data_IF_033126545497
#
_entry.id   IF_033126545497
#
_cell.length_a   1.000
_cell.length_b   1.000
_cell.length_c   1.000
_cell.angle_alpha   90.00
_cell.angle_beta   90.00
_cell.angle_gamma   90.00
#
_symmetry.space_group_name_H-M   'P 1'
#
loop_
_entity.id
_entity.type
_entity.pdbx_description
1 polymer ?
#
# COMPACT_ATOMS: atom_id res chain seq x y z
N UNK A 1 13.75 -29.03 -8.29
CA UNK A 1 12.99 -28.01 -8.43
C UNK A 1 13.00 -26.59 -7.36
N UNK A 2 13.41 -25.44 -7.58
CA UNK A 2 13.35 -24.37 -6.67
C UNK A 2 11.85 -23.98 -6.06
N UNK A 3 11.91 -24.07 -4.64
CA UNK A 3 11.22 -23.68 -4.05
C UNK A 3 10.89 -22.27 -3.72
N UNK A 4 9.98 -21.52 -5.11
CA UNK A 4 10.39 -20.11 -4.93
C UNK A 4 9.78 -19.87 -3.90
N UNK A 5 10.34 -18.75 -2.80
CA UNK A 5 9.33 -18.18 -1.86
C UNK A 5 8.51 -17.66 -1.79
N UNK A 6 7.39 -17.87 -1.68
CA UNK A 6 5.66 -17.35 -1.92
C UNK A 6 5.89 -16.16 -2.00
N UNK A 7 5.86 -15.16 -3.09
CA UNK A 7 5.77 -14.23 -3.06
C UNK A 7 4.52 -13.44 -2.16
N UNK A 8 5.18 -12.75 -1.04
CA UNK A 8 4.26 -12.32 -0.33
C UNK A 8 4.10 -10.58 -0.90
N UNK A 9 3.81 -10.17 -2.17
CA UNK A 9 3.17 -9.37 -2.91
C UNK A 9 2.50 -8.71 -3.63
N UNK A 10 1.98 -10.33 -4.08
CA UNK A 10 0.90 -10.74 -5.04
C UNK A 10 -0.68 -10.39 -4.33
N UNK A 11 -0.62 -9.84 -3.58
CA UNK A 11 -2.28 -9.18 -2.60
C UNK A 11 -2.34 -7.99 -3.43
N UNK A 12 -3.69 -7.51 -3.43
CA UNK A 12 -4.43 -6.12 -3.87
C UNK A 12 -3.56 -5.33 -2.39
N UNK A 13 -3.59 -3.79 -3.51
CA UNK A 13 -3.66 -2.78 -2.22
C UNK A 13 -4.65 -2.88 -1.00
N UNK A 14 -3.52 -2.47 -0.28
CA UNK A 14 -3.94 -2.46 1.40
C UNK A 14 -3.88 -1.30 1.67
N UNK A 15 -4.74 -0.89 2.23
CA UNK A 15 -4.86 0.49 3.72
C UNK A 15 -5.17 0.29 5.28
N UNK A 16 -4.46 0.21 6.15
CA UNK A 16 -5.37 0.10 7.38
C UNK A 16 -4.66 1.32 8.46
N UNK A 17 -5.33 1.59 8.77
CA UNK A 17 -5.24 2.33 10.58
C UNK A 17 -4.23 1.77 11.22
N UNK A 18 -2.81 2.07 12.01
CA UNK A 18 -2.14 1.66 12.52
C UNK A 18 -1.64 2.39 13.71
N UNK A 19 -1.78 2.14 14.96
CA UNK A 19 -1.45 3.16 16.31
C UNK A 19 -1.92 4.36 15.52
N UNK A 20 -0.74 5.76 15.62
CA UNK A 20 -1.99 7.30 14.76
C UNK A 20 -1.53 7.43 13.77
N UNK A 21 -1.37 6.80 12.27
CA UNK A 21 -0.89 6.59 10.86
C UNK A 21 -1.88 5.57 9.87
N UNK A 22 -1.89 5.94 8.88
CA UNK A 22 -2.43 5.45 7.96
C UNK A 22 -1.32 4.32 7.17
N UNK A 23 -1.34 3.53 7.39
CA UNK A 23 -0.52 2.29 6.35
C UNK A 23 -1.07 1.55 5.03
N UNK A 24 -0.63 2.12 3.71
CA UNK A 24 -0.87 1.98 2.86
C UNK A 24 0.18 0.65 2.26
N UNK A 25 -0.05 -0.30 1.29
CA UNK A 25 0.81 -1.28 0.74
C UNK A 25 0.13 -1.60 -0.42
N UNK A 26 1.57 -1.30 -1.13
CA UNK A 26 1.31 -1.59 -2.76
C UNK A 26 1.84 -2.05 -3.19
N UNK A 27 1.06 -3.54 -4.03
CA UNK A 27 2.27 -4.38 -4.83
C UNK A 27 3.17 -4.40 -5.92
N UNK A 28 3.66 -4.81 -6.05
CA UNK A 28 5.48 -4.10 -7.20
C UNK A 28 5.13 -5.17 -8.00
N UNK A 29 5.49 -4.93 -9.08
CA UNK A 29 5.50 -6.24 -10.36
C UNK A 29 6.96 -7.09 -10.00
N UNK A 30 8.02 -6.44 -9.22
CA UNK A 30 9.26 -6.94 -9.38
C UNK A 30 9.33 -8.28 -7.94
N UNK A 31 7.98 -7.86 -7.19
CA UNK A 31 7.82 -8.80 -6.28
C UNK A 31 7.64 -7.83 -4.51
N UNK A 32 7.22 -8.02 -3.57
CA UNK A 32 7.21 -7.65 -2.49
C UNK A 32 6.14 -6.44 -2.32
N UNK A 33 6.23 -5.32 -1.12
CA UNK A 33 5.55 -4.24 -1.49
C UNK A 33 6.03 -3.09 -1.01
N UNK A 34 5.62 -1.66 -1.20
CA UNK A 34 6.06 -0.53 -1.17
C UNK A 34 4.65 -0.54 0.18
N UNK A 35 5.52 -0.15 1.47
CA UNK A 35 4.89 0.43 2.48
C UNK A 35 4.80 1.93 2.58
N UNK A 36 3.98 2.58 2.75
CA UNK A 36 4.09 3.85 2.89
C UNK A 36 2.78 4.09 4.15
N UNK A 37 3.70 5.11 5.29
CA UNK A 37 3.22 6.01 6.49
C UNK A 37 3.09 7.20 6.04
N UNK A 38 1.17 7.05 6.72
CA UNK A 38 1.22 8.78 6.61
C UNK A 38 0.08 9.27 7.64
N UNK A 39 -0.12 10.63 7.67
CA UNK A 39 -0.84 11.08 9.13
C UNK A 39 -2.29 10.85 8.07
N UNK A 40 -3.62 11.11 8.85
CA UNK A 40 -4.90 11.39 8.58
C UNK A 40 -5.35 12.28 7.89
N UNK A 41 -3.87 12.91 8.10
CA UNK A 41 -4.52 15.00 6.89
C UNK A 41 -3.80 14.22 5.74
N UNK A 42 -2.48 13.75 5.63
CA UNK A 42 -2.14 13.59 4.15
C UNK A 42 -2.31 12.45 3.30
N UNK A 43 -3.32 11.32 4.02
CA UNK A 43 -4.45 10.56 3.23
C UNK A 43 -5.42 11.39 2.96
N UNK A 44 -6.17 11.78 3.09
CA UNK A 44 -7.30 12.69 3.13
C UNK A 44 -6.61 13.60 1.67
N UNK A 45 -5.64 14.26 1.57
CA UNK A 45 -4.97 14.73 0.68
C UNK A 45 -4.73 13.81 -0.47
N UNK A 46 -4.35 12.71 -0.33
CA UNK A 46 -4.03 11.62 -1.20
C UNK A 46 -5.58 10.95 -1.58
N UNK A 47 -6.51 10.80 -1.01
CA UNK A 47 -8.01 10.43 -1.27
C UNK A 47 -8.36 11.39 -2.36
N UNK A 48 -8.21 13.04 -1.74
CA UNK A 48 -8.60 14.03 -3.02
C UNK A 48 -7.85 14.24 -4.05
N UNK A 49 -6.68 13.92 -4.29
CA UNK A 49 -6.00 13.96 -5.61
C UNK A 49 -6.21 12.60 -6.50
N UNK A 50 -6.40 11.17 -6.06
CA UNK A 50 -6.76 10.57 -6.81
C UNK A 50 -8.22 10.15 -7.20
N UNK A 51 -9.24 11.27 -6.36
CA UNK A 51 -10.68 11.19 -6.84
C UNK A 51 -10.72 12.23 -7.88
N UNK A 52 -9.41 13.09 -7.93
CA UNK A 52 -9.75 14.03 -9.03
C UNK A 52 -9.05 13.77 -10.17
N UNK A 53 -8.50 12.44 -9.86
CA UNK A 53 -7.80 11.95 -11.25
C UNK A 53 -8.23 10.98 -12.28
N UNK A 54 -9.51 10.28 -11.27
CA UNK A 54 -10.15 9.48 -11.94
C UNK A 54 -11.67 9.73 -12.09
#
# INVERSE_FOLDING_TARGET
MAAMKPRTGDGPLEVSAEGRGIVMRIPTEGGGRLVIEMSPDEAAELAGALGAAI
#
